data_IF_982405953838
#
_entry.id   IF_982405953838
#
_cell.length_a   1.000
_cell.length_b   1.000
_cell.length_c   1.000
_cell.angle_alpha   90.00
_cell.angle_beta   90.00
_cell.angle_gamma   90.00
#
_symmetry.space_group_name_H-M   'P 1'
#
loop_
_entity.id
_entity.type
_entity.pdbx_description
1 polymer ?
#
# COMPACT_ATOMS: atom_id res chain seq x y z
N UNK A 1 -18.29 -27.81 -39.04
CA UNK A 1 -19.32 -27.96 -37.90
C UNK A 1 -18.40 -28.42 -36.65
N UNK A 2 -17.74 -28.18 -35.88
CA UNK A 2 -17.97 -26.80 -34.68
C UNK A 2 -16.69 -25.97 -34.52
N UNK A 3 -16.42 -24.58 -34.12
CA UNK A 3 -15.12 -24.09 -33.99
C UNK A 3 -15.03 -24.01 -32.23
N UNK A 4 -13.84 -24.68 -31.84
CA UNK A 4 -13.05 -24.30 -30.68
C UNK A 4 -13.01 -23.12 -30.29
N UNK A 5 -14.09 -22.24 -30.03
CA UNK A 5 -13.93 -20.96 -29.15
C UNK A 5 -12.86 -21.36 -28.20
N UNK A 6 -11.34 -21.00 -28.24
CA UNK A 6 -10.27 -20.60 -27.02
C UNK A 6 -11.17 -19.41 -26.47
N UNK A 7 -11.43 -19.67 -25.55
CA UNK A 7 -11.69 -18.39 -24.12
C UNK A 7 -10.51 -17.53 -24.23
N UNK A 8 -9.83 -16.71 -24.00
CA UNK A 8 -8.92 -15.70 -23.63
C UNK A 8 -9.00 -15.82 -22.45
N UNK A 9 -8.20 -16.48 -21.94
CA UNK A 9 -7.71 -16.57 -20.32
C UNK A 9 -6.58 -15.86 -20.17
N UNK A 10 -6.95 -14.45 -20.41
CA UNK A 10 -5.83 -13.34 -19.89
C UNK A 10 -5.83 -13.27 -18.65
N UNK A 11 -4.42 -14.24 -17.92
CA UNK A 11 -3.73 -14.14 -17.28
C UNK A 11 -4.09 -12.90 -16.34
N UNK A 12 -4.70 -12.20 -15.06
CA UNK A 12 -4.95 -11.28 -14.51
C UNK A 12 -4.07 -10.92 -14.47
N UNK A 13 -2.78 -10.63 -14.74
CA UNK A 13 -1.44 -9.91 -14.17
C UNK A 13 -1.11 -9.33 -16.27
N UNK A 14 -1.14 -9.67 -16.89
CA UNK A 14 -1.72 -9.01 -18.49
C UNK A 14 -1.39 -7.56 -18.40
N UNK A 15 -2.59 -7.18 -17.65
CA UNK A 15 -3.07 -5.55 -17.96
C UNK A 15 -2.73 -4.80 -17.00
N UNK A 16 -3.22 -3.46 -17.33
CA UNK A 16 -2.85 -2.37 -16.32
C UNK A 16 -3.18 -2.50 -14.96
N UNK A 17 -4.73 -2.83 -15.22
CA UNK A 17 -5.69 -3.42 -13.86
C UNK A 17 -5.67 -4.23 -12.93
N UNK A 18 -5.14 -5.79 -13.72
CA UNK A 18 -4.49 -6.59 -13.06
C UNK A 18 -2.88 -6.33 -12.39
N UNK A 19 -1.94 -5.63 -12.89
CA UNK A 19 -1.15 -5.17 -12.34
C UNK A 19 -1.56 -4.15 -11.00
N UNK A 20 -2.27 -3.31 -11.25
CA UNK A 20 -2.88 -2.71 -9.93
C UNK A 20 -3.11 -3.47 -8.83
N UNK A 21 -4.21 -4.53 -8.87
CA UNK A 21 -4.40 -6.01 -8.54
C UNK A 21 -2.85 -6.64 -7.57
N UNK A 22 -1.82 -6.91 -8.52
CA UNK A 22 -0.79 -7.03 -8.17
C UNK A 22 -0.04 -6.52 -6.85
N UNK A 23 -0.14 -5.02 -7.52
CA UNK A 23 0.41 -4.26 -6.72
C UNK A 23 -0.06 -4.03 -4.67
N UNK A 24 -1.46 -4.17 -5.15
CA UNK A 24 -2.59 -3.71 -4.03
C UNK A 24 -1.76 -5.06 -3.57
N UNK A 25 -1.79 -5.97 -3.16
CA UNK A 25 -1.57 -7.28 -2.82
C UNK A 25 -0.53 -7.20 -2.27
N UNK A 26 0.74 -6.69 -2.28
CA UNK A 26 2.35 -6.57 -1.64
C UNK A 26 2.00 -6.30 -0.14
N UNK A 27 2.50 -6.97 0.77
CA UNK A 27 2.21 -6.83 2.20
C UNK A 27 3.40 -5.23 2.74
N UNK A 28 4.29 -5.30 1.96
CA UNK A 28 5.47 -4.58 2.34
C UNK A 28 5.11 -2.95 1.87
N UNK A 29 4.33 -2.13 2.44
CA UNK A 29 4.27 -0.91 1.92
C UNK A 29 5.81 -0.07 0.79
N UNK A 30 6.89 -0.12 1.84
CA UNK A 30 7.77 0.26 0.89
C UNK A 30 7.96 -0.59 -0.51
N UNK A 31 8.02 -1.58 -0.54
CA UNK A 31 8.19 -2.30 -1.79
C UNK A 31 6.89 -2.33 -3.07
N UNK A 32 5.66 -1.73 -2.37
CA UNK A 32 5.10 -1.22 -2.88
C UNK A 32 4.99 0.38 -3.24
N UNK A 33 5.42 0.70 -2.94
CA UNK A 33 5.97 2.27 -3.44
C UNK A 33 6.32 1.97 -3.93
N UNK A 34 7.62 1.81 -4.11
CA UNK A 34 9.03 1.07 -5.33
C UNK A 34 8.45 0.66 -6.22
N UNK A 35 7.85 -0.41 -6.51
CA UNK A 35 6.82 -1.19 -7.27
C UNK A 35 6.05 -0.42 -8.24
N UNK A 36 5.42 0.10 -7.72
CA UNK A 36 4.03 1.62 -8.12
C UNK A 36 5.12 2.41 -9.54
N UNK A 37 6.43 2.90 -8.53
CA UNK A 37 7.26 3.90 -9.26
C UNK A 37 7.69 3.42 -10.37
N UNK A 38 8.46 1.60 -10.09
CA UNK A 38 9.24 0.96 -11.35
C UNK A 38 8.00 0.34 -12.58
N UNK A 39 7.13 0.50 -12.54
CA UNK A 39 5.52 0.49 -13.56
C UNK A 39 5.16 1.14 -14.18
N UNK A 40 5.80 1.31 -15.21
CA UNK A 40 5.88 1.91 -16.81
C UNK A 40 3.87 1.78 -17.25
N UNK A 41 3.01 2.99 -16.67
CA UNK A 41 1.95 2.01 -17.32
C UNK A 41 1.43 2.08 -18.47
N UNK A 42 2.60 2.49 -19.66
CA UNK A 42 2.24 2.58 -20.82
C UNK A 42 2.87 1.06 -21.78
N UNK A 43 3.18 0.54 -20.70
CA UNK A 43 3.79 -0.96 -21.02
C UNK A 43 2.56 -1.96 -20.88
N UNK A 44 1.57 -1.65 -20.48
CA UNK A 44 0.57 -2.26 -20.24
C UNK A 44 -0.76 -2.37 -21.00
N UNK A 45 -1.30 -2.88 -21.22
CA UNK A 45 -2.51 -2.55 -21.84
C UNK A 45 -3.93 -2.30 -20.53
N UNK A 46 -4.54 -1.32 -21.13
CA UNK A 46 -5.73 -1.14 -20.32
C UNK A 46 -7.07 -1.76 -21.09
N UNK A 47 -7.55 -2.97 -19.97
CA UNK A 47 -8.52 -3.75 -20.81
C UNK A 47 -9.51 -2.99 -19.49
N UNK A 48 -11.13 -2.39 -20.33
CA UNK A 48 -11.58 -1.68 -18.91
C UNK A 48 -12.62 -2.64 -18.96
N UNK A 49 -12.56 -3.66 -19.83
CA UNK A 49 -13.78 -4.56 -19.63
C UNK A 49 -13.33 -5.83 -18.81
N UNK A 50 -12.25 -6.00 -18.68
CA UNK A 50 -11.59 -7.25 -17.94
C UNK A 50 -12.16 -7.27 -16.43
N UNK A 51 -12.75 -8.39 -16.16
CA UNK A 51 -13.36 -9.10 -15.35
C UNK A 51 -12.23 -9.99 -14.34
N UNK A 52 -11.75 -9.03 -13.11
CA UNK A 52 -10.79 -9.60 -11.92
C UNK A 52 -11.32 -10.59 -11.07
N UNK A 53 -10.98 -11.42 -10.70
CA UNK A 53 -11.61 -12.03 -9.39
C UNK A 53 -10.64 -11.52 -8.40
N UNK A 54 -11.80 -11.58 -7.43
CA UNK A 54 -10.68 -10.97 -5.92
C UNK A 54 -10.09 -12.09 -5.25
N UNK A 55 -9.00 -11.88 -4.78
CA UNK A 55 -8.42 -12.85 -3.66
C UNK A 55 -9.43 -12.71 -2.68
N UNK A 56 -9.53 -14.22 -1.76
CA UNK A 56 -10.10 -14.36 -0.85
C UNK A 56 -10.25 -13.70 0.36
N UNK A 57 -9.01 -12.57 0.27
CA UNK A 57 -8.29 -11.93 1.57
C UNK A 57 -8.11 -10.73 0.63
N UNK A 58 -8.39 -9.60 0.69
CA UNK A 58 -8.10 -8.54 0.20
C UNK A 58 -6.32 -8.31 0.61
N UNK A 59 -5.50 -8.16 0.12
CA UNK A 59 -4.73 -8.30 0.69
C UNK A 59 -3.49 -7.19 0.19
N UNK A 60 -2.63 -6.49 0.86
CA UNK A 60 -2.11 -5.27 1.24
C UNK A 60 -2.32 -4.64 2.59
N UNK A 61 -2.59 -4.81 3.52
CA UNK A 61 -2.58 -4.48 4.80
C UNK A 61 -1.31 -5.26 5.19
N UNK A 62 -0.50 -4.29 5.41
CA UNK A 62 1.04 -4.63 6.19
C UNK A 62 0.75 -4.92 7.95
N UNK A 63 1.81 -5.71 7.94
CA UNK A 63 1.55 -5.79 9.72
C UNK A 63 1.81 -4.99 10.59
N UNK A 64 2.53 -3.60 9.89
CA UNK A 64 2.46 -2.25 10.62
C UNK A 64 1.89 -1.47 9.65
N UNK A 65 1.41 -0.07 10.05
CA UNK A 65 1.52 0.35 11.53
C UNK A 65 0.34 -0.31 12.55
N UNK A 66 0.66 -0.67 14.09
CA UNK A 66 -0.53 -1.52 14.51
C UNK A 66 -1.33 -0.19 14.37
N UNK A 67 -3.14 -0.49 13.87
CA UNK A 67 -4.47 0.56 13.76
C UNK A 67 -4.68 0.33 15.29
N UNK A 68 -4.87 1.97 15.82
CA UNK A 68 -5.81 1.83 17.26
C UNK A 68 -6.84 2.78 16.79
N UNK A 69 -8.03 2.89 17.65
CA UNK A 69 -9.08 3.56 17.84
C UNK A 69 -8.72 4.62 17.83
N UNK A 70 -9.33 6.06 16.79
CA UNK A 70 -9.31 7.06 17.03
C UNK A 70 -8.98 7.97 18.18
N UNK A 71 -9.92 7.28 19.57
CA UNK A 71 -9.48 7.77 20.67
C UNK A 71 -8.35 7.57 21.89
N UNK A 72 -7.95 6.17 20.58
CA UNK A 72 -6.93 5.98 21.83
C UNK A 72 -5.66 6.27 21.10
N UNK A 73 -5.23 7.30 20.19
CA UNK A 73 -4.33 8.15 19.62
C UNK A 73 -4.06 9.44 20.51
N UNK A 74 -3.48 9.36 21.49
CA UNK A 74 -2.51 10.56 22.59
C UNK A 74 -2.04 11.37 21.59
N UNK A 75 -2.83 12.66 21.97
CA UNK A 75 -2.05 13.90 21.50
C UNK A 75 -0.86 14.30 21.57
N UNK A 76 -0.47 13.82 20.32
CA UNK A 76 1.94 14.03 20.34
C UNK A 76 1.88 15.64 20.25
N UNK A 77 2.66 15.81 21.42
CA UNK A 77 3.38 17.90 21.56
C UNK A 77 4.35 17.53 20.64
N UNK A 78 4.18 18.58 19.45
CA UNK A 78 4.86 18.48 18.26
C UNK A 78 6.11 19.07 18.72
N UNK A 79 6.56 19.47 19.57
CA UNK A 79 7.90 20.63 20.19
C UNK A 79 8.58 19.28 20.83
N UNK A 80 8.29 18.54 20.60
CA UNK A 80 9.30 17.31 21.24
C UNK A 80 9.77 16.14 19.83
N UNK A 81 10.91 15.97 19.54
CA UNK A 81 11.21 14.83 18.62
C UNK A 81 10.40 13.55 18.16
N UNK A 82 9.90 13.04 19.26
CA UNK A 82 9.25 12.17 19.21
C UNK A 82 7.94 12.29 18.78
N UNK A 83 7.10 13.53 18.88
CA UNK A 83 6.48 13.82 18.58
C UNK A 83 6.06 14.47 16.92
N UNK A 84 7.34 15.19 17.09
CA UNK A 84 7.64 15.53 15.28
C UNK A 84 7.79 13.93 14.55
N UNK A 85 8.18 12.57 14.81
CA UNK A 85 8.22 12.18 14.10
C UNK A 85 7.33 11.10 14.10
N UNK A 86 6.41 11.08 15.09
CA UNK A 86 4.85 10.55 15.03
C UNK A 86 4.09 11.92 14.34
N UNK A 87 4.18 12.82 14.40
CA UNK A 87 3.64 13.35 12.78
C UNK A 87 3.81 13.33 11.53
N UNK A 88 5.27 13.03 11.28
CA UNK A 88 5.90 12.16 9.74
C UNK A 88 5.27 11.14 9.89
N UNK A 89 5.34 10.31 10.60
CA UNK A 89 4.62 8.99 10.55
C UNK A 89 3.57 8.57 10.18
N UNK A 90 2.07 9.51 10.88
CA UNK A 90 0.58 9.48 10.72
C UNK A 90 0.99 10.06 8.66
N UNK A 91 1.00 11.43 8.45
CA UNK A 91 1.39 11.48 7.16
C UNK A 91 1.79 10.57 6.57
N UNK A 92 2.83 9.90 6.87
CA UNK A 92 3.46 8.57 5.88
C UNK A 92 2.05 7.53 5.55
N UNK A 93 1.43 7.34 7.18
CA UNK A 93 0.37 6.26 6.35
C UNK A 93 -0.76 6.87 5.69
N UNK A 94 -0.85 8.17 5.96
CA UNK A 94 -1.80 8.38 5.34
C UNK A 94 -1.99 8.44 3.68
N UNK A 95 -0.47 8.76 3.12
CA UNK A 95 0.28 8.17 2.02
C UNK A 95 -0.19 6.80 1.30
N UNK A 96 0.22 6.35 2.44
CA UNK A 96 0.21 4.80 2.21
C UNK A 96 -1.24 4.21 1.98
N UNK A 97 -2.04 4.96 2.79
CA UNK A 97 -3.54 4.23 2.50
C UNK A 97 -3.94 5.17 1.22
N UNK A 98 -3.47 5.80 1.17
CA UNK A 98 -3.77 6.67 -0.55
C UNK A 98 -3.22 5.66 -1.30
N UNK A 99 -2.07 5.33 -1.73
CA UNK A 99 -1.95 4.49 -2.74
C UNK A 99 -2.74 3.59 -2.68
N UNK A 100 -2.86 2.43 -1.79
CA UNK A 100 -4.14 1.45 -1.63
C UNK A 100 -5.40 1.54 -2.51
N UNK A 101 -5.59 2.78 -1.79
CA UNK A 101 -6.76 3.38 -2.34
C UNK A 101 -7.14 3.23 -3.78
N UNK A 102 -5.88 3.77 -4.26
CA UNK A 102 -5.86 4.43 -5.88
C UNK A 102 -5.94 2.75 -6.06
N UNK A 103 -4.59 2.16 -6.24
CA UNK A 103 -4.68 1.02 -6.82
C UNK A 103 -6.21 0.32 -6.62
N UNK A 104 -7.08 0.25 -5.54
CA UNK A 104 -8.23 -0.72 -5.12
C UNK A 104 -9.17 -0.06 -6.42
N UNK A 105 -9.44 1.57 -6.37
CA UNK A 105 -10.73 1.90 -7.80
C UNK A 105 -9.78 1.33 -8.94
N UNK A 106 -8.97 1.02 -9.20
CA UNK A 106 -8.34 0.41 -10.76
C UNK A 106 -8.53 -0.91 -10.52
N UNK A 107 -8.18 -1.46 -9.80
CA UNK A 107 -8.86 -3.00 -10.15
C UNK A 107 -10.46 -3.28 -9.86
N UNK A 108 -10.50 -3.09 -8.93
CA UNK A 108 -12.25 -3.36 -8.52
C UNK A 108 -13.17 -2.95 -9.41
N UNK A 109 -13.07 -1.82 -10.22
CA UNK A 109 -14.16 -1.55 -10.83
C UNK A 109 -13.86 -1.98 -12.29
N UNK A 110 -15.17 -2.47 -13.31
CA UNK A 110 -14.82 -3.04 -14.99
C UNK A 110 -16.16 -1.85 -15.24
N UNK A 111 -15.37 -1.34 -16.32
CA UNK A 111 -16.94 -0.97 -17.27
C UNK A 111 -16.40 0.66 -17.24
N UNK A 112 -15.50 1.33 -16.46
CA UNK A 112 -15.30 2.79 -16.65
C UNK A 112 -14.47 3.32 -18.19
N UNK A 113 -14.63 4.46 -17.93
CA UNK A 113 -13.89 5.03 -19.03
C UNK A 113 -12.34 5.02 -18.85
N UNK A 114 -11.65 5.33 -19.95
CA UNK A 114 -10.17 4.69 -19.85
C UNK A 114 -9.52 5.78 -19.01
N UNK A 115 -9.69 6.46 -18.70
CA UNK A 115 -9.44 7.70 -18.17
C UNK A 115 -9.48 7.90 -16.63
N UNK A 116 -10.58 7.57 -16.25
CA UNK A 116 -11.03 6.79 -15.07
C UNK A 116 -9.33 5.89 -14.12
N UNK A 117 -9.26 4.89 -14.62
CA UNK A 117 -7.97 4.13 -14.34
C UNK A 117 -6.67 5.06 -14.85
N UNK A 118 -6.79 5.80 -15.32
CA UNK A 118 -5.07 6.48 -16.05
C UNK A 118 -5.23 7.81 -14.84
N UNK A 119 -6.07 8.34 -14.25
CA UNK A 119 -6.16 9.27 -12.93
C UNK A 119 -5.69 9.11 -11.76
N UNK A 120 -6.43 7.33 -11.74
CA UNK A 120 -6.45 6.59 -10.09
C UNK A 120 -4.51 5.89 -10.62
N UNK A 121 -4.04 5.46 -11.40
CA UNK A 121 -3.08 5.26 -11.62
C UNK A 121 -2.20 6.52 -11.30
N UNK A 122 -2.07 7.96 -11.45
CA UNK A 122 -1.34 8.93 -11.22
C UNK A 122 -1.37 9.27 -9.79
N UNK A 123 -2.52 9.30 -9.19
CA UNK A 123 -2.50 9.14 -7.85
C UNK A 123 -1.87 8.47 -7.29
N UNK A 124 -1.85 7.18 -7.46
CA UNK A 124 -1.00 5.66 -7.39
C UNK A 124 0.43 6.17 -7.17
N UNK A 125 1.02 6.79 -8.02
CA UNK A 125 2.17 7.63 -8.26
C UNK A 125 2.40 8.51 -7.30
N UNK A 126 1.94 9.56 -7.39
CA UNK A 126 1.74 10.78 -6.35
C UNK A 126 2.03 10.74 -5.45
N UNK A 127 1.14 9.75 -4.77
CA UNK A 127 1.19 9.55 -3.64
C UNK A 127 2.58 8.29 -3.13
N UNK A 128 2.59 7.57 -4.16
CA UNK A 128 4.40 6.54 -3.72
C UNK A 128 5.05 7.69 -3.65
N UNK A 129 5.52 8.82 -4.23
CA UNK A 129 6.44 10.02 -4.15
C UNK A 129 6.32 10.16 -2.68
N UNK A 130 5.35 10.55 -2.27
CA UNK A 130 5.17 11.39 -1.24
C UNK A 130 5.18 10.69 0.43
N UNK A 131 4.93 9.20 -0.12
CA UNK A 131 5.54 8.35 0.91
C UNK A 131 6.85 8.19 1.05
N UNK A 132 7.64 7.69 0.04
CA UNK A 132 8.77 8.01 0.26
C UNK A 132 9.67 9.01 0.71
N UNK A 133 9.18 10.60 0.47
CA UNK A 133 9.37 11.54 0.76
C UNK A 133 9.36 11.87 2.45
N UNK A 134 8.26 10.94 2.38
CA UNK A 134 7.90 11.32 4.06
C UNK A 134 8.49 10.32 5.09
N UNK A 135 8.61 9.15 4.39
CA UNK A 135 9.47 7.74 4.90
C UNK A 135 10.91 8.29 4.86
N UNK A 136 11.52 8.60 3.83
CA UNK A 136 13.10 9.19 3.95
C UNK A 136 13.03 10.35 5.54
N UNK A 137 12.34 10.91 5.16
CA UNK A 137 12.66 12.44 6.38
C UNK A 137 11.93 10.99 7.66
N UNK A 138 10.87 10.89 7.97
CA UNK A 138 11.27 9.65 9.19
C UNK A 138 12.40 8.69 9.79
N UNK A 139 13.39 8.59 8.67
CA UNK A 139 14.36 7.85 8.93
C UNK A 139 15.51 8.77 9.19
N UNK A 140 15.81 9.79 9.27
CA UNK A 140 16.61 10.91 9.15
C UNK A 140 15.86 11.70 10.62
N UNK A 141 14.96 11.13 11.71
CA UNK A 141 14.41 11.06 12.38
C UNK A 141 15.35 10.47 13.64
N UNK A 142 15.62 9.11 13.04
CA UNK A 142 16.03 8.00 13.80
C UNK A 142 14.38 6.79 13.89
N UNK A 143 14.03 7.07 13.32
CA UNK A 143 12.58 5.97 13.27
C UNK A 143 12.14 5.79 11.47
N UNK A 144 11.20 4.44 12.01
CA UNK A 144 10.58 3.66 10.58
C UNK A 144 9.01 4.18 10.33
N UNK A 145 8.87 3.81 9.25
CA UNK A 145 7.31 3.47 8.94
C UNK A 145 6.93 2.67 9.51
N UNK A 146 5.97 2.48 10.44
CA UNK A 146 5.72 1.44 11.48
C UNK A 146 5.63 1.43 12.68
N UNK A 147 6.66 2.70 13.12
CA UNK A 147 7.24 2.45 14.72
C UNK A 147 6.39 3.31 15.88
N UNK A 148 4.98 3.62 14.94
CA UNK A 148 4.38 4.36 15.98
C UNK A 148 3.00 3.74 15.53
N UNK A 149 2.26 3.48 16.53
CA UNK A 149 0.68 3.28 16.04
C UNK A 149 0.02 4.34 15.22
N UNK A 150 -1.06 3.83 14.44
CA UNK A 150 -2.04 4.36 13.24
C UNK A 150 -3.33 3.93 13.22
N UNK A 151 -4.12 5.14 13.41
CA UNK A 151 -5.53 4.89 12.74
C UNK A 151 -5.95 3.78 11.79
N UNK A 152 -6.68 3.48 11.97
CA UNK A 152 -7.56 2.30 10.92
C UNK A 152 -8.22 3.53 10.11
N UNK A 153 -8.04 4.06 8.81
CA UNK A 153 -8.64 4.87 7.55
C UNK A 153 -9.62 4.13 7.48
N UNK A 154 -10.40 2.83 7.59
CA UNK A 154 -11.37 2.28 7.07
C UNK A 154 -11.80 2.19 5.53
N UNK A 155 -11.08 1.03 5.08
CA UNK A 155 -12.57 0.07 3.83
C UNK A 155 -12.03 -1.38 4.46
N UNK A 156 -13.47 -1.66 4.16
CA UNK A 156 -14.31 -2.85 5.25
C UNK A 156 -13.90 -4.16 5.32
N UNK A 157 -13.66 -4.89 5.90
CA UNK A 157 -13.36 -6.61 6.20
C UNK A 157 -12.86 -6.75 8.21
N UNK A 158 -13.39 -7.23 8.67
CA UNK A 158 -12.93 -7.24 9.89
C UNK A 158 -12.91 -8.69 10.13
N UNK A 159 -11.40 -8.70 11.37
CA UNK A 159 -11.36 -9.98 12.62
C UNK A 159 -10.73 -10.36 11.98
N UNK A 160 -9.43 -10.30 13.01
CA UNK A 160 -8.12 -11.23 13.49
C UNK A 160 -7.75 -10.64 14.51
N UNK A 161 -7.29 -11.30 15.63
CA UNK A 161 -6.91 -11.25 16.85
C UNK A 161 -5.81 -12.26 17.11
N UNK A 162 -4.47 -12.21 17.58
CA UNK A 162 -3.85 -12.75 17.69
C UNK A 162 -3.31 -12.95 19.16
N UNK A 163 -3.00 -13.83 20.10
CA UNK A 163 -2.40 -13.58 21.33
C UNK A 163 -1.03 -14.07 21.10
N UNK A 164 -0.54 -12.74 21.98
CA UNK A 164 0.87 -12.91 22.18
C UNK A 164 2.33 -13.75 22.12
N UNK A 165 3.16 -13.52 21.24
CA UNK A 165 4.44 -14.06 20.88
C UNK A 165 4.87 -12.98 19.61
N UNK A 166 6.15 -13.18 19.88
CA UNK A 166 7.30 -12.39 19.11
C UNK A 166 6.91 -13.59 17.72
N UNK A 167 6.69 -12.66 16.63
CA UNK A 167 6.02 -12.92 15.07
C UNK A 167 7.20 -12.51 13.80
N UNK A 168 7.65 -13.45 12.97
CA UNK A 168 8.40 -13.11 12.32
C UNK A 168 8.36 -11.92 11.12
N UNK A 169 7.99 -10.91 10.75
CA UNK A 169 8.15 -9.61 10.02
C UNK A 169 9.26 -9.86 8.95
N UNK A 170 9.07 -8.89 7.61
CA UNK A 170 9.88 -8.79 6.48
C UNK A 170 10.93 -7.86 7.28
N UNK A 171 12.01 -8.72 6.57
CA UNK A 171 13.41 -8.18 6.73
C UNK A 171 14.09 -6.69 6.50
N UNK A 172 13.24 -5.96 5.74
CA UNK A 172 13.28 -4.51 5.29
C UNK A 172 12.93 -3.42 6.33
N UNK A 173 11.98 -4.40 7.07
CA UNK A 173 11.17 -3.43 7.94
C UNK A 173 12.32 -3.31 9.34
N UNK A 174 13.25 -4.46 9.60
CA UNK A 174 14.15 -4.77 10.24
C UNK A 174 15.27 -4.15 10.59
N UNK A 175 15.75 -3.69 9.67
CA UNK A 175 17.40 -3.25 8.84
C UNK A 175 17.84 -1.70 9.37
N UNK A 176 17.68 -1.88 11.00
CA UNK A 176 18.54 -1.04 11.64
C UNK A 176 20.08 -1.55 11.79
N UNK A 177 20.96 -1.01 11.51
CA UNK A 177 22.45 -1.35 11.83
C UNK A 177 22.52 -0.50 13.35
N UNK A 178 22.83 -2.22 14.36
CA UNK A 178 23.20 -1.74 15.59
C UNK A 178 24.23 -1.08 15.61
N UNK A 179 24.75 -0.11 16.63
CA UNK A 179 25.38 1.02 16.72
C UNK A 179 27.21 0.80 16.43
N UNK A 180 27.58 0.96 16.23
CA UNK A 180 29.14 1.57 17.11
C UNK A 180 29.08 2.93 17.89
N UNK A 181 29.37 2.55 19.18
CA UNK A 181 29.77 3.26 20.18
C UNK A 181 31.75 3.31 20.32
N UNK A 182 31.89 5.02 20.25
CA UNK A 182 33.38 4.73 20.26
C UNK A 182 33.85 6.06 20.24
#
# INVERSE_FOLDING_TARGET
MLNSDTAPTSRPQASLRGQALRLLCLDCTTDKAAQVHALNAADWPLDVDEILTAPPLLPGRPERPHLVHPSQLKTRAVGTLEGRAGLIHALTHIEANAINLALDMMWRFAGLPADFYLDWWRVAQEEALHFDLLHQHLIRLGFAYGDFPAHDAGTAGAGATHPGGPWPGCHACRAQPAGVSG
#
